data_IF_172663079194
#
_entry.id   IF_172663079194
#
_cell.length_a   1.000
_cell.length_b   1.000
_cell.length_c   1.000
_cell.angle_alpha   90.00
_cell.angle_beta   90.00
_cell.angle_gamma   90.00
#
_symmetry.space_group_name_H-M   'P 1'
#
loop_
_entity.id
_entity.type
_entity.pdbx_description
1 polymer ?
#
# COMPACT_ATOMS: atom_id res chain seq x y z
N UNK A 1 23.80 9.40 -16.31
CA UNK A 1 23.06 9.81 -14.86
C UNK A 1 24.36 9.40 -13.81
N UNK A 2 24.66 10.19 -12.63
CA UNK A 2 25.16 9.92 -11.60
C UNK A 2 24.91 8.63 -10.92
N UNK A 3 25.41 7.51 -11.00
CA UNK A 3 25.31 6.52 -9.94
C UNK A 3 25.29 6.76 -8.34
N UNK A 4 25.45 8.16 -7.99
CA UNK A 4 25.85 8.59 -6.90
C UNK A 4 25.04 7.00 -5.59
N UNK A 5 25.80 6.81 -5.19
CA UNK A 5 26.05 5.67 -3.72
C UNK A 5 24.52 6.67 -2.74
N UNK A 6 23.26 5.53 -2.78
CA UNK A 6 22.43 5.76 -1.76
C UNK A 6 22.68 4.41 -0.90
N UNK A 7 21.61 5.04 0.38
CA UNK A 7 22.09 3.79 1.65
C UNK A 7 20.59 3.77 1.34
N UNK A 8 19.77 2.13 1.12
CA UNK A 8 18.90 1.27 0.78
C UNK A 8 18.03 1.62 2.08
N UNK A 9 16.55 2.54 2.37
CA UNK A 9 15.79 2.21 3.60
C UNK A 9 15.39 1.01 3.51
N UNK A 10 14.78 0.88 4.55
CA UNK A 10 13.76 0.09 5.28
C UNK A 10 12.63 0.29 5.18
N UNK A 11 11.87 -0.18 4.45
CA UNK A 11 10.41 0.57 3.86
C UNK A 11 9.39 -0.22 4.09
N UNK A 12 8.27 -0.12 5.31
CA UNK A 12 7.05 -0.83 4.91
C UNK A 12 6.01 -0.38 4.05
N UNK A 13 4.90 -1.06 3.91
CA UNK A 13 3.61 -0.58 3.52
C UNK A 13 2.51 -1.38 4.33
N UNK A 14 1.64 -0.49 4.38
CA UNK A 14 0.80 -0.62 5.52
C UNK A 14 -0.78 -0.61 4.68
N UNK A 15 -2.12 -1.00 5.07
CA UNK A 15 -2.98 -1.03 4.76
C UNK A 15 -4.17 -1.33 5.41
N UNK A 16 -5.44 -1.28 5.32
CA UNK A 16 -6.71 -1.68 5.83
C UNK A 16 -7.85 -1.49 5.38
N UNK A 17 -8.40 -3.00 4.45
CA UNK A 17 -8.91 -3.34 3.88
C UNK A 17 -10.23 -3.86 4.51
N UNK A 18 -11.53 -4.07 3.85
CA UNK A 18 -12.94 -4.67 3.83
C UNK A 18 -13.69 -5.10 2.28
N UNK A 19 -13.84 -6.22 2.29
CA UNK A 19 -14.54 -7.00 0.99
C UNK A 19 -14.38 -6.38 -0.37
N UNK A 20 -12.09 -6.12 -0.27
CA UNK A 20 -12.11 -5.66 -1.46
C UNK A 20 -10.55 -6.26 -1.97
N UNK A 21 -10.71 -7.64 -2.12
CA UNK A 21 -10.36 -8.87 -2.59
C UNK A 21 -9.37 -8.17 -3.89
N UNK A 22 -10.11 -7.69 -4.83
CA UNK A 22 -9.81 -7.10 -6.22
C UNK A 22 -8.65 -6.50 -6.44
N UNK A 23 -8.47 -5.25 -5.41
CA UNK A 23 -7.72 -4.27 -4.84
C UNK A 23 -6.28 -4.82 -3.99
N UNK A 24 -6.98 -5.50 -2.99
CA UNK A 24 -6.67 -5.82 -1.97
C UNK A 24 -5.19 -6.85 -2.77
N UNK A 25 -5.27 -7.98 -3.79
CA UNK A 25 -4.11 -8.80 -3.88
C UNK A 25 -3.71 -7.63 -4.85
N UNK A 26 -4.06 -6.79 -5.51
CA UNK A 26 -3.38 -5.87 -6.61
C UNK A 26 -2.26 -5.33 -5.80
N UNK A 27 -2.15 -4.47 -4.72
CA UNK A 27 -1.60 -3.76 -3.86
C UNK A 27 -0.47 -5.02 -3.23
N UNK A 28 -0.68 -6.36 -2.30
CA UNK A 28 0.17 -6.48 -2.09
C UNK A 28 0.90 -7.35 -2.97
N UNK A 29 0.36 -7.56 -4.31
CA UNK A 29 1.67 -8.06 -5.71
C UNK A 29 2.56 -6.81 -5.89
N UNK A 30 1.92 -5.76 -5.83
CA UNK A 30 2.81 -4.47 -6.34
C UNK A 30 3.79 -3.99 -5.16
N UNK A 31 3.25 -3.67 -4.08
CA UNK A 31 4.12 -3.46 -2.77
C UNK A 31 5.16 -4.43 -2.35
N UNK A 32 4.63 -5.89 -2.89
CA UNK A 32 5.31 -7.19 -2.30
C UNK A 32 6.56 -7.17 -3.46
N UNK A 33 6.21 -6.71 -4.43
CA UNK A 33 7.27 -6.96 -6.19
C UNK A 33 8.13 -5.25 -5.64
N UNK A 34 7.77 -4.53 -5.15
CA UNK A 34 8.69 -3.53 -5.00
C UNK A 34 9.39 -3.19 -3.56
N UNK A 35 8.88 -3.96 -2.63
CA UNK A 35 9.79 -3.52 -0.91
C UNK A 35 9.76 -4.81 -0.77
N UNK A 36 9.48 -6.08 -1.16
CA UNK A 36 9.65 -7.45 -0.46
C UNK A 36 8.59 -7.55 0.41
N UNK A 37 7.66 -9.06 0.04
CA UNK A 37 6.31 -9.42 1.16
C UNK A 37 6.52 -9.29 2.53
N UNK A 38 7.81 -9.35 3.13
CA UNK A 38 7.56 -9.35 4.76
C UNK A 38 7.88 -8.12 4.79
N UNK A 39 8.06 -6.70 4.31
CA UNK A 39 7.59 -5.37 4.69
C UNK A 39 6.04 -4.91 4.26
N UNK A 40 4.98 -5.93 4.59
CA UNK A 40 3.53 -5.33 3.82
C UNK A 40 2.77 -5.90 5.28
N UNK A 41 2.28 -5.27 6.45
CA UNK A 41 1.29 -4.79 6.93
C UNK A 41 0.14 -5.11 6.64
N UNK A 42 -0.96 -6.11 7.06
CA UNK A 42 -2.42 -5.74 6.35
C UNK A 42 -3.32 -5.87 7.55
N UNK A 43 -4.32 -4.60 7.66
CA UNK A 43 -5.53 -5.18 8.28
C UNK A 43 -6.65 -5.47 7.67
N UNK A 44 -7.33 -6.35 8.35
CA UNK A 44 -8.89 -7.03 8.01
C UNK A 44 -9.60 -6.94 8.44
N UNK A 45 -10.99 -6.14 7.90
CA UNK A 45 -12.11 -5.36 9.07
C UNK A 45 -13.14 -6.61 8.62
N UNK A 46 -12.87 -8.07 9.52
CA UNK A 46 -13.89 -8.92 9.72
C UNK A 46 -12.85 -10.06 9.71
N UNK A 47 -13.25 -11.45 10.24
CA UNK A 47 -12.65 -12.39 10.95
C UNK A 47 -12.81 -13.21 9.56
N UNK A 48 -14.07 -13.08 8.61
CA UNK A 48 -14.74 -13.76 7.76
C UNK A 48 -13.74 -13.32 6.57
N UNK A 49 -12.94 -12.25 6.62
CA UNK A 49 -11.62 -11.78 5.40
C UNK A 49 -11.06 -12.74 4.68
N UNK A 50 -10.88 -13.09 3.48
CA UNK A 50 -9.57 -13.67 2.84
C UNK A 50 -8.49 -13.06 3.22
N UNK A 51 -6.96 -13.61 3.39
CA UNK A 51 -6.07 -13.17 3.50
C UNK A 51 -5.23 -13.39 2.07
N UNK A 52 -4.82 -12.85 1.77
CA UNK A 52 -4.64 -12.49 0.05
C UNK A 52 -3.03 -13.38 -0.24
N UNK A 53 -3.11 -14.46 -1.26
CA UNK A 53 -2.88 -15.49 -1.47
C UNK A 53 -1.04 -15.37 -1.24
N UNK A 54 -0.62 -13.71 -1.28
CA UNK A 54 1.21 -13.81 -1.39
C UNK A 54 1.58 -13.01 -0.01
N UNK A 55 0.02 -12.53 0.76
CA UNK A 55 0.47 -11.98 2.19
C UNK A 55 1.15 -13.05 2.88
N UNK A 56 1.93 -12.52 3.70
CA UNK A 56 2.53 -13.36 4.97
C UNK A 56 1.58 -13.41 6.08
N UNK A 57 1.19 -14.36 6.16
CA UNK A 57 -0.15 -14.51 6.95
C UNK A 57 0.06 -14.15 9.00
N UNK A 58 1.59 -14.14 9.19
CA UNK A 58 1.92 -13.53 10.21
C UNK A 58 1.82 -12.13 10.45
N UNK A 59 1.55 -11.41 9.04
CA UNK A 59 1.38 -9.90 9.43
C UNK A 59 0.71 -9.23 8.82
N UNK A 60 -0.48 -10.13 8.72
CA UNK A 60 -2.19 -10.07 8.67
C UNK A 60 -2.66 -9.94 10.02
N UNK A 61 -3.34 -9.04 10.33
CA UNK A 61 -4.37 -9.11 11.78
C UNK A 61 -5.86 -9.01 11.18
N UNK A 62 -7.12 -9.79 11.58
CA UNK A 62 -8.19 -9.91 11.43
C UNK A 62 -8.79 -9.77 12.73
N UNK A 63 -9.70 -8.95 12.80
CA UNK A 63 -10.43 -8.81 13.52
C UNK A 63 -12.25 -8.18 13.44
N UNK A 64 -13.10 -8.81 14.78
CA UNK A 64 -14.53 -8.28 13.82
C UNK A 64 -15.14 -7.06 13.81
N UNK A 65 -15.39 -7.09 12.58
CA UNK A 65 -16.36 -6.31 12.04
C UNK A 65 -16.87 -5.12 13.06
N UNK A 66 -17.05 -3.91 13.11
CA UNK A 66 -17.89 -2.75 14.03
C UNK A 66 -18.44 -2.19 13.14
N UNK A 67 -19.85 -2.10 13.05
CA UNK A 67 -20.30 -1.37 12.53
C UNK A 67 -20.51 -0.02 12.95
N UNK A 68 -19.86 1.12 12.56
CA UNK A 68 -19.44 2.73 12.85
C UNK A 68 -19.84 3.40 11.77
N UNK A 69 -20.20 4.68 12.20
CA UNK A 69 -20.46 5.97 11.30
C UNK A 69 -19.42 6.07 10.89
N UNK A 70 -19.31 6.97 9.21
CA UNK A 70 -18.14 7.23 8.36
C UNK A 70 -17.23 7.66 9.29
N UNK A 71 -17.74 8.85 9.85
CA UNK A 71 -16.50 9.28 10.58
C UNK A 71 -15.53 8.74 11.65
N UNK A 72 -16.63 8.01 12.73
CA UNK A 72 -15.61 6.83 13.50
C UNK A 72 -14.97 5.51 12.48
N UNK A 73 -15.51 5.18 11.84
CA UNK A 73 -14.44 4.67 10.97
C UNK A 73 -13.25 5.33 10.62
N UNK A 74 -13.37 6.31 10.01
CA UNK A 74 -12.00 7.45 9.39
C UNK A 74 -11.23 7.10 10.35
N UNK A 75 -11.68 7.57 11.62
CA UNK A 75 -10.71 8.28 13.07
C UNK A 75 -10.53 7.03 13.40
N UNK A 76 -10.83 5.86 13.55
CA UNK A 76 -10.45 4.59 14.15
C UNK A 76 -9.26 4.08 12.86
N UNK A 77 -9.61 3.76 11.60
CA UNK A 77 -8.47 3.53 10.68
C UNK A 77 -7.18 4.67 11.06
N UNK A 78 -7.43 5.50 11.05
CA UNK A 78 -6.06 6.63 11.57
C UNK A 78 -5.60 6.02 12.68
N UNK A 79 -6.43 6.17 13.68
CA UNK A 79 -5.63 5.81 14.89
C UNK A 79 -4.64 4.14 14.33
N UNK A 80 -5.48 3.84 14.20
CA UNK A 80 -5.06 2.23 14.25
C UNK A 80 -3.72 1.96 13.02
N UNK A 81 -3.46 2.95 12.02
CA UNK A 81 -3.07 2.93 10.90
C UNK A 81 -1.58 3.95 11.49
N UNK A 82 -1.86 4.80 12.17
CA UNK A 82 -0.67 5.57 12.84
C UNK A 82 0.46 4.93 13.70
N UNK A 83 -0.94 4.64 14.68
CA UNK A 83 0.21 2.88 15.82
C UNK A 83 0.57 2.34 15.01
N UNK A 84 0.30 1.49 14.37
CA UNK A 84 1.15 0.17 12.98
C UNK A 84 2.23 1.07 12.57
N UNK A 85 2.39 2.36 12.18
CA UNK A 85 3.46 3.46 11.60
C UNK A 85 4.46 3.42 12.75
N UNK A 86 3.80 3.65 14.11
CA UNK A 86 4.86 3.97 15.10
C UNK A 86 5.45 2.74 15.94
N UNK A 87 4.87 1.71 15.56
CA UNK A 87 5.68 -0.01 15.85
C UNK A 87 6.52 -0.21 15.07
N UNK A 88 6.98 0.00 13.68
CA UNK A 88 7.27 -0.19 12.70
C UNK A 88 8.96 0.50 12.52
N UNK A 89 8.42 1.87 12.74
CA UNK A 89 9.60 2.66 13.06
C UNK A 89 10.07 2.46 14.53
N UNK A 90 9.76 1.77 15.44
CA UNK A 90 10.23 1.53 16.33
C UNK A 90 11.06 -0.01 16.24
N UNK A 91 10.74 -0.47 15.06
CA UNK A 91 11.12 -1.98 14.75
C UNK A 91 12.31 -1.69 13.36
N UNK A 92 12.78 -0.20 13.33
CA UNK A 92 13.84 0.51 12.40
C UNK A 92 13.35 0.06 11.51
N UNK A 93 12.24 0.55 10.66
CA UNK A 93 11.65 1.29 9.53
C UNK A 93 11.90 2.42 9.43
N UNK A 94 12.62 2.59 8.68
CA UNK A 94 13.18 4.30 7.84
C UNK A 94 12.09 4.97 7.38
N UNK A 95 10.66 4.09 6.69
CA UNK A 95 9.66 5.04 5.66
C UNK A 95 8.67 3.93 6.16
N UNK A 96 7.57 4.10 6.36
CA UNK A 96 6.20 3.71 6.52
C UNK A 96 5.10 4.44 5.70
N UNK A 97 5.19 3.59 4.19
CA UNK A 97 3.88 3.89 3.24
C UNK A 97 2.17 3.34 3.72
N UNK A 98 1.68 4.39 3.53
CA UNK A 98 0.32 4.08 4.13
C UNK A 98 -0.53 4.58 3.32
N UNK A 99 -1.25 3.68 2.91
CA UNK A 99 -2.73 4.20 1.69
C UNK A 99 -3.74 3.08 1.57
N UNK A 100 -4.86 3.39 0.88
CA UNK A 100 -5.72 2.63 0.84
C UNK A 100 -5.40 1.54 -0.24
N UNK A 101 -6.06 0.76 0.01
CA UNK A 101 -5.84 -0.58 -0.99
C UNK A 101 -5.80 -0.87 -2.41
N UNK A 102 -6.22 0.60 -3.24
CA UNK A 102 -7.18 0.44 -4.06
C UNK A 102 -6.03 1.89 -4.47
N UNK A 103 -4.88 2.38 -3.42
CA UNK A 103 -4.03 3.43 -3.78
C UNK A 103 -2.79 2.82 -4.26
N UNK A 104 -1.99 3.00 -5.12
CA UNK A 104 -0.56 2.95 -5.42
C UNK A 104 0.50 3.97 -5.74
N UNK A 105 1.19 3.94 -4.98
CA UNK A 105 2.37 4.98 -4.60
C UNK A 105 3.43 4.94 -6.19
N UNK A 106 3.33 5.44 -7.24
CA UNK A 106 3.97 4.77 -8.34
C UNK A 106 5.38 6.50 -8.35
N UNK A 107 6.38 5.58 -9.39
CA UNK A 107 7.21 6.68 -9.70
C UNK A 107 7.13 7.15 -11.16
N UNK A 108 7.17 8.00 -11.53
CA UNK A 108 7.18 8.44 -12.69
C UNK A 108 8.28 7.56 -13.48
N UNK A 109 7.99 7.27 -14.90
CA UNK A 109 8.17 6.26 -15.29
C UNK A 109 9.86 6.89 -16.43
N UNK A 110 9.59 7.88 -16.46
CA UNK A 110 10.71 8.95 -16.63
C UNK A 110 12.37 8.48 -15.79
N UNK A 111 12.03 8.17 -14.79
CA UNK A 111 13.34 8.47 -13.30
C UNK A 111 13.86 7.14 -13.72
N UNK A 112 13.24 5.83 -14.49
CA UNK A 112 13.81 4.59 -14.75
C UNK A 112 14.69 3.81 -13.74
N UNK A 113 14.04 4.27 -12.48
CA UNK A 113 13.85 3.30 -10.96
C UNK A 113 12.83 3.10 -10.79
N UNK A 114 13.31 2.00 -9.60
CA UNK A 114 11.98 0.98 -8.75
C UNK A 114 11.46 1.96 -7.33
N UNK A 115 10.16 1.52 -6.94
CA UNK A 115 10.09 2.63 -5.99
C UNK A 115 10.66 2.53 -4.79
N UNK A 116 11.41 1.22 -4.06
CA UNK A 116 12.07 1.53 -2.82
C UNK A 116 13.49 1.91 -3.32
N UNK A 117 14.25 2.21 -4.52
CA UNK A 117 15.22 3.18 -4.72
C UNK A 117 15.07 4.60 -4.98
N UNK A 118 13.56 4.73 -5.16
CA UNK A 118 13.66 6.17 -5.52
C UNK A 118 13.19 7.06 -3.89
N UNK A 119 12.05 6.22 -3.16
CA UNK A 119 12.09 6.76 -1.98
C UNK A 119 13.66 6.64 -1.01
N UNK A 120 14.21 5.63 -1.20
CA UNK A 120 15.86 5.85 -0.71
C UNK A 120 16.43 7.38 -1.01
N UNK A 121 16.45 7.76 -2.13
CA UNK A 121 17.16 8.61 -2.67
C UNK A 121 16.39 10.13 -1.81
N UNK A 122 14.75 9.80 -1.76
CA UNK A 122 14.01 11.02 -1.49
C UNK A 122 14.46 11.59 0.02
N UNK A 123 14.77 13.18 0.45
CA UNK A 123 15.49 13.18 1.76
C UNK A 123 14.06 13.72 2.53
N UNK A 124 13.40 13.23 3.21
CA UNK A 124 12.45 12.78 3.41
C UNK A 124 12.44 12.70 4.87
N UNK A 125 12.07 14.13 5.88
CA UNK A 125 12.19 14.52 7.16
C UNK A 125 11.08 14.22 8.14
N UNK A 126 9.75 14.00 7.91
CA UNK A 126 8.82 13.66 8.63
C UNK A 126 7.81 12.97 7.81
N UNK A 127 7.09 13.62 6.88
CA UNK A 127 5.58 13.47 6.02
C UNK A 127 5.89 13.81 4.59
N UNK A 128 5.93 13.25 3.70
CA UNK A 128 5.53 13.36 2.44
C UNK A 128 3.81 12.81 1.71
N UNK A 129 3.43 13.59 0.88
CA UNK A 129 2.09 13.00 0.31
C UNK A 129 3.00 13.35 -1.52
N UNK A 130 1.88 12.07 -1.99
CA UNK A 130 2.22 12.11 -3.70
C UNK A 130 1.01 13.09 -4.09
N UNK A 131 1.31 13.61 -5.68
CA UNK A 131 0.41 14.00 -6.21
C UNK A 131 -0.83 12.99 -6.25
N UNK A 132 -2.41 12.81 -6.15
CA UNK A 132 -2.89 12.15 -6.46
C UNK A 132 -3.72 12.15 -7.85
N UNK A 133 -3.87 10.70 -8.19
CA UNK A 133 -4.30 10.84 -9.79
C UNK A 133 -5.42 9.82 -9.78
N UNK A 134 -7.12 10.26 -9.51
CA UNK A 134 -8.17 9.19 -9.93
C UNK A 134 -8.39 8.82 -11.40
N UNK A 135 -8.09 7.18 -11.55
CA UNK A 135 -8.63 6.63 -12.74
C UNK A 135 -9.62 6.05 -12.44
N UNK A 136 -10.54 6.52 -13.44
CA UNK A 136 -11.98 5.97 -13.98
C UNK A 136 -11.83 5.41 -15.83
N UNK A 137 -12.81 4.51 -15.48
CA UNK A 137 -13.59 3.79 -16.62
C UNK A 137 -14.71 4.31 -16.94
N UNK A 138 -14.53 4.98 -18.82
CA UNK A 138 -15.64 5.21 -19.41
C UNK A 138 -16.55 3.83 -19.78
N UNK A 139 -17.61 3.90 -18.96
CA UNK A 139 -18.62 1.87 -19.25
C UNK A 139 -19.22 2.31 -20.68
N UNK A 140 -18.82 1.44 -21.29
CA UNK A 140 -19.84 1.58 -22.50
C UNK A 140 -18.38 2.24 -23.70
N UNK A 141 -17.25 2.96 -23.39
CA UNK A 141 -16.74 3.20 -24.49
C UNK A 141 -15.04 2.77 -24.49
N UNK A 142 -14.97 2.05 -23.25
CA UNK A 142 -13.19 1.64 -23.26
C UNK A 142 -13.92 -0.13 -23.09
N UNK A 143 -12.79 -0.93 -23.90
CA UNK A 143 -12.97 -2.59 -22.71
C UNK A 143 -13.42 -2.78 -21.45
N UNK A 144 -13.56 -3.56 -21.35
CA UNK A 144 -13.51 -4.66 -19.72
C UNK A 144 -12.37 -4.57 -19.25
N UNK A 145 -12.32 -4.04 -17.93
CA UNK A 145 -10.82 -4.32 -17.43
C UNK A 145 -10.95 -6.22 -17.13
N UNK A 146 -9.92 -6.08 -17.70
CA UNK A 146 -9.25 -7.47 -17.59
C UNK A 146 -8.80 -8.01 -16.33
N UNK A 147 -8.82 -8.79 -15.34
CA UNK A 147 -8.72 -9.09 -13.71
C UNK A 147 -7.15 -9.34 -13.70
N UNK A 148 -6.71 -10.04 -15.01
CA UNK A 148 -5.45 -11.12 -14.86
C UNK A 148 -4.36 -9.73 -15.17
N UNK A 149 -4.70 -8.56 -15.91
CA UNK A 149 -3.60 -7.61 -15.98
C UNK A 149 -3.80 -7.06 -14.93
N UNK A 150 -2.05 -5.86 -15.31
CA UNK A 150 -1.74 -5.25 -14.20
C UNK A 150 -3.14 -3.87 -14.40
N UNK A 151 -3.57 -3.12 -13.36
CA UNK A 151 -4.48 -1.84 -13.79
C UNK A 151 -3.36 -0.93 -14.50
N UNK A 152 -2.23 -0.75 -14.17
CA UNK A 152 -1.66 0.34 -14.46
C UNK A 152 -1.45 -0.04 -16.44
N UNK A 153 -1.07 -1.21 -16.93
CA UNK A 153 -1.11 -1.50 -18.35
C UNK A 153 -2.25 -1.77 -19.34
N UNK A 154 -3.51 -1.09 -18.29
CA UNK A 154 -4.67 -0.93 -18.88
C UNK A 154 -5.04 0.26 -19.64
#
# INVERSE_FOLDING_TARGET
MDKTAYTPRRIAAITMARNDDFFLNRWVRYYGEALGYEHLYIYLDGLEQAIPSRAIPEQVKRWEHRTLSRAQGDKYRISLLSSLAQQLFAKGYDLVIGCDADEFLIVDPQREMGLAEYLSRQNLSSCASALGLDLGQRIGEEETLDSSRSILAQ
#
